data_IF_145429042122
#
_entry.id   IF_145429042122
#
_cell.length_a   1.000
_cell.length_b   1.000
_cell.length_c   1.000
_cell.angle_alpha   90.00
_cell.angle_beta   90.00
_cell.angle_gamma   90.00
#
_symmetry.space_group_name_H-M   'P 1'
#
loop_
_entity.id
_entity.type
_entity.pdbx_description
1 polymer ?
#
# COMPACT_ATOMS: atom_id res chain seq x y z
N UNK A 1 3.29 -38.45 -29.73
CA UNK A 1 2.94 -37.63 -28.38
C UNK A 1 3.44 -37.25 -27.90
N UNK A 2 4.33 -36.59 -27.27
CA UNK A 2 5.81 -36.19 -26.84
C UNK A 2 5.48 -35.66 -25.61
N UNK A 3 5.78 -36.78 -24.61
CA UNK A 3 5.71 -36.68 -22.95
C UNK A 3 7.07 -35.92 -22.22
N UNK A 4 6.90 -34.32 -22.37
CA UNK A 4 7.54 -33.62 -21.93
C UNK A 4 7.63 -33.76 -20.36
N UNK A 5 8.56 -34.31 -19.74
CA UNK A 5 8.88 -34.55 -18.30
C UNK A 5 9.07 -33.26 -17.65
N UNK A 6 8.92 -32.66 -16.59
CA UNK A 6 9.49 -31.30 -16.02
C UNK A 6 10.86 -31.51 -15.09
N UNK A 7 11.82 -30.65 -15.09
CA UNK A 7 13.34 -31.00 -15.20
C UNK A 7 13.33 -30.90 -13.87
N UNK A 8 13.55 -31.95 -12.85
CA UNK A 8 14.35 -32.13 -11.43
C UNK A 8 14.34 -30.92 -10.54
N UNK A 9 14.64 -29.70 -10.88
CA UNK A 9 15.54 -28.96 -10.56
C UNK A 9 13.99 -28.13 -9.80
N UNK A 10 13.06 -27.61 -11.16
CA UNK A 10 12.10 -26.76 -10.98
C UNK A 10 10.64 -27.71 -10.24
N UNK A 11 10.68 -29.07 -10.40
CA UNK A 11 9.88 -29.73 -9.54
C UNK A 11 10.58 -29.30 -7.49
N UNK A 12 12.07 -29.59 -7.37
CA UNK A 12 12.33 -29.07 -6.32
C UNK A 12 12.15 -27.68 -5.70
N UNK A 13 12.66 -26.56 -6.69
CA UNK A 13 11.96 -25.38 -6.50
C UNK A 13 10.40 -25.09 -6.21
N UNK A 14 9.71 -25.87 -7.14
CA UNK A 14 8.48 -25.39 -6.74
C UNK A 14 7.69 -26.45 -5.40
N UNK A 15 8.61 -27.30 -5.43
CA UNK A 15 8.19 -27.70 -4.12
C UNK A 15 8.42 -26.58 -2.57
N UNK A 16 9.86 -26.73 -2.37
CA UNK A 16 10.03 -25.37 -1.75
C UNK A 16 9.25 -24.18 -1.66
N UNK A 17 9.06 -23.51 -2.33
CA UNK A 17 8.01 -22.20 -2.70
C UNK A 17 6.58 -22.97 -2.23
N UNK A 18 5.92 -23.69 -2.24
CA UNK A 18 5.18 -24.55 -1.97
C UNK A 18 4.83 -24.94 -0.73
N UNK A 19 5.83 -25.37 -0.45
CA UNK A 19 6.23 -25.58 1.41
C UNK A 19 6.38 -24.11 2.09
N UNK A 20 7.39 -23.10 1.32
CA UNK A 20 7.50 -21.63 2.05
C UNK A 20 5.60 -21.24 2.27
N UNK A 21 5.35 -21.29 1.33
CA UNK A 21 3.33 -20.55 1.42
C UNK A 21 2.61 -21.50 2.46
N UNK A 22 2.69 -22.90 2.37
CA UNK A 22 2.23 -23.50 3.48
C UNK A 22 2.54 -23.06 4.95
N UNK A 23 3.99 -22.79 5.27
CA UNK A 23 3.82 -22.44 6.27
C UNK A 23 3.92 -20.69 6.53
N UNK A 24 4.03 -20.39 5.74
CA UNK A 24 3.68 -18.92 6.16
C UNK A 24 2.37 -18.45 6.46
N UNK A 25 1.32 -19.78 5.38
CA UNK A 25 -0.56 -19.77 5.93
C UNK A 25 -0.42 -20.09 7.23
N UNK A 26 -0.19 -21.43 7.57
CA UNK A 26 -0.25 -21.84 8.50
C UNK A 26 0.05 -20.88 9.92
N UNK A 27 1.52 -20.20 9.79
CA UNK A 27 1.89 -19.02 10.69
C UNK A 27 1.03 -18.12 11.02
N UNK A 28 0.04 -17.75 9.75
CA UNK A 28 -0.51 -16.05 9.85
C UNK A 28 -2.46 -17.07 10.88
N UNK A 29 -2.36 -17.89 10.66
CA UNK A 29 -3.38 -18.05 11.01
C UNK A 29 -3.02 -18.76 13.06
N UNK A 30 -2.56 -19.07 12.87
CA UNK A 30 -1.74 -19.21 14.38
C UNK A 30 -1.67 -18.54 14.88
N UNK A 31 -0.63 -17.50 14.16
CA UNK A 31 -0.35 -16.07 14.82
C UNK A 31 -1.30 -15.09 15.30
N UNK A 32 -2.35 -15.10 14.41
CA UNK A 32 -3.61 -14.04 14.57
C UNK A 32 -4.83 -14.95 14.88
N UNK A 33 -4.76 -16.36 14.97
CA UNK A 33 -6.02 -16.80 15.79
C UNK A 33 -7.34 -17.17 14.99
N UNK A 34 -7.35 -16.73 13.91
CA UNK A 34 -8.27 -16.91 12.81
C UNK A 34 -7.99 -17.56 11.24
N UNK A 35 -8.82 -17.84 10.65
CA UNK A 35 -8.84 -18.28 9.40
C UNK A 35 -7.71 -17.53 8.44
N UNK A 36 -8.83 -16.07 8.35
CA UNK A 36 -8.20 -15.18 7.59
C UNK A 36 -7.93 -14.00 8.40
N UNK A 37 -7.09 -13.54 8.51
CA UNK A 37 -6.55 -12.33 9.67
C UNK A 37 -7.21 -11.00 8.97
N UNK A 38 -6.80 -10.99 7.18
CA UNK A 38 -6.83 -9.62 6.67
C UNK A 38 -7.92 -9.24 6.15
N UNK A 39 -8.86 -7.80 6.02
CA UNK A 39 -9.87 -7.68 5.08
C UNK A 39 -9.88 -6.11 5.02
N UNK A 40 -10.64 -6.21 4.03
CA UNK A 40 -10.65 -4.43 3.13
C UNK A 40 -12.28 -4.11 3.45
N UNK A 41 -12.67 -2.94 3.74
CA UNK A 41 -13.75 -1.89 4.18
C UNK A 41 -14.14 -1.93 3.29
N UNK A 42 -15.11 -2.43 2.41
CA UNK A 42 -15.84 -2.41 1.25
C UNK A 42 -17.28 -1.29 1.58
N UNK A 43 -17.57 -0.91 2.48
CA UNK A 43 -18.65 0.38 3.15
C UNK A 43 -18.44 1.11 3.62
N UNK A 44 -18.90 2.34 3.80
CA UNK A 44 -19.25 3.36 4.60
C UNK A 44 -19.51 3.36 5.60
N UNK A 45 -20.12 2.62 6.20
CA UNK A 45 -20.49 2.45 7.15
C UNK A 45 -20.09 2.49 8.72
N UNK A 46 -19.02 1.99 8.46
CA UNK A 46 -18.11 2.29 9.75
C UNK A 46 -17.29 3.78 10.07
N UNK A 47 -18.00 4.82 8.53
CA UNK A 47 -17.19 5.89 8.70
C UNK A 47 -17.72 6.72 10.08
N UNK A 48 -16.73 7.59 10.98
CA UNK A 48 -15.14 8.15 10.47
C UNK A 48 -14.03 7.21 11.05
N UNK A 49 -14.38 6.18 11.62
CA UNK A 49 -13.28 5.52 12.39
C UNK A 49 -12.56 3.74 11.80
N UNK A 50 -13.48 3.82 10.17
CA UNK A 50 -12.59 2.62 9.57
C UNK A 50 -13.12 3.56 8.13
N UNK A 51 -12.43 3.59 7.17
CA UNK A 51 -12.56 4.29 5.91
C UNK A 51 -12.63 3.31 4.41
N UNK A 52 -13.43 3.67 3.94
CA UNK A 52 -13.29 2.59 2.53
C UNK A 52 -12.27 2.39 2.00
N UNK A 53 -11.68 1.26 1.94
CA UNK A 53 -10.46 0.68 1.58
C UNK A 53 -9.52 0.36 2.45
N UNK A 54 -9.78 0.84 3.72
CA UNK A 54 -8.68 0.08 4.85
C UNK A 54 -8.52 -0.94 5.12
N UNK A 55 -7.68 -1.46 5.36
CA UNK A 55 -6.75 -3.01 5.44
C UNK A 55 -7.55 -3.15 7.20
N UNK A 56 -8.13 -4.34 7.24
CA UNK A 56 -8.28 -4.06 9.15
C UNK A 56 -7.28 -5.81 9.06
N UNK A 57 -6.77 -5.53 10.38
CA UNK A 57 -6.14 -6.94 11.10
C UNK A 57 -7.33 -7.12 12.32
N UNK A 58 -7.49 -8.69 11.85
CA UNK A 58 -8.23 -8.94 13.05
C UNK A 58 -7.41 -10.52 13.56
N UNK A 59 -8.13 -10.25 15.16
CA UNK A 59 -7.45 -11.54 16.03
C UNK A 59 -8.68 -12.35 16.40
N UNK A 60 -8.25 -13.71 16.07
CA UNK A 60 -9.34 -14.27 16.80
C UNK A 60 -9.16 -14.68 18.34
N UNK A 61 -7.93 -14.52 18.74
CA UNK A 61 -7.45 -15.10 19.91
C UNK A 61 -8.60 -14.21 21.02
N UNK A 62 -9.41 -13.23 20.69
CA UNK A 62 -9.96 -13.02 21.83
C UNK A 62 -11.28 -13.47 21.95
N UNK A 63 -11.77 -14.26 22.89
CA UNK A 63 -12.93 -15.19 23.29
C UNK A 63 -14.16 -14.35 22.69
N UNK A 64 -15.34 -14.70 22.24
CA UNK A 64 -16.63 -13.85 22.00
C UNK A 64 -17.14 -13.80 23.49
N UNK A 65 -16.82 -14.36 24.58
CA UNK A 65 -17.18 -14.12 25.80
C UNK A 65 -16.90 -13.08 26.69
N UNK A 66 -15.61 -12.48 26.25
CA UNK A 66 -14.96 -11.42 26.36
C UNK A 66 -15.00 -9.96 25.98
N UNK A 67 -15.42 -10.00 24.58
CA UNK A 67 -15.81 -8.84 24.03
C UNK A 67 -17.10 -7.86 24.77
N UNK A 68 -16.36 -6.51 24.41
CA UNK A 68 -17.19 -5.62 25.17
C UNK A 68 -18.04 -4.43 24.10
N UNK A 69 -18.73 -3.49 24.77
CA UNK A 69 -19.34 -2.65 23.94
C UNK A 69 -18.56 -1.58 24.15
N UNK A 70 -18.43 -1.33 22.66
CA UNK A 70 -17.98 -0.35 21.68
C UNK A 70 -16.47 -1.37 21.14
N UNK A 71 -15.94 -2.24 21.16
CA UNK A 71 -15.28 -3.05 20.58
C UNK A 71 -16.00 -3.24 18.56
N UNK A 72 -14.77 -3.37 18.25
CA UNK A 72 -15.23 -3.60 16.47
C UNK A 72 -14.83 -4.54 16.42
N UNK A 73 -16.37 -6.16 15.82
CA UNK A 73 -16.00 -7.07 15.83
C UNK A 73 -16.39 -7.52 14.22
N UNK A 74 -15.98 -8.78 13.29
CA UNK A 74 -15.71 -9.03 12.54
C UNK A 74 -16.66 -10.43 12.60
N UNK A 75 -17.56 -10.64 11.62
CA UNK A 75 -18.37 -12.04 11.68
C UNK A 75 -18.91 -11.92 10.28
N UNK A 76 -19.61 -13.31 9.98
CA UNK A 76 -20.51 -13.74 8.92
C UNK A 76 -22.04 -13.32 9.25
N UNK A 77 -22.43 -13.31 8.41
CA UNK A 77 -23.98 -12.73 8.03
C UNK A 77 -24.97 -13.54 8.91
N UNK A 78 -25.81 -13.26 10.08
CA UNK A 78 -26.75 -14.40 10.56
C UNK A 78 -27.59 -15.09 9.35
N UNK A 79 -28.38 -14.16 8.69
CA UNK A 79 -29.20 -14.41 7.42
C UNK A 79 -28.71 -15.86 6.33
N UNK A 80 -27.55 -15.81 5.98
CA UNK A 80 -26.79 -16.62 4.73
C UNK A 80 -25.42 -17.11 5.10
N UNK A 81 -24.44 -16.67 5.56
CA UNK A 81 -22.96 -16.68 6.20
C UNK A 81 -22.65 -16.80 4.73
N UNK A 82 -22.77 -15.53 3.51
CA UNK A 82 -22.25 -15.57 2.52
C UNK A 82 -21.41 -13.99 2.71
N UNK A 83 -21.37 -13.31 3.49
CA UNK A 83 -20.54 -12.21 3.89
C UNK A 83 -20.41 -11.91 5.12
N UNK A 84 -18.75 -11.18 4.90
CA UNK A 84 -18.19 -10.82 6.34
C UNK A 84 -18.95 -9.30 6.40
N UNK A 85 -19.18 -9.22 8.01
CA UNK A 85 -19.60 -7.57 8.04
C UNK A 85 -18.92 -7.45 9.36
N UNK A 86 -18.50 -6.10 9.07
CA UNK A 86 -17.52 -5.35 10.47
C UNK A 86 -18.36 -4.13 10.84
N UNK A 87 -18.95 -4.48 12.22
CA UNK A 87 -19.55 -3.56 13.12
C UNK A 87 -18.93 -3.16 14.34
N UNK A 88 -19.47 -2.40 15.39
CA UNK A 88 -19.39 -1.97 16.54
C UNK A 88 -19.78 -2.71 17.59
N UNK A 89 -19.85 -3.14 18.17
CA UNK A 89 -20.92 -3.53 19.43
C UNK A 89 -21.72 -2.70 20.57
N UNK A 90 -22.45 -2.55 20.48
CA UNK A 90 -23.88 -1.08 20.80
C UNK A 90 -24.57 -1.46 21.95
N UNK A 91 -24.63 -3.01 22.31
CA UNK A 91 -25.30 -3.68 23.07
C UNK A 91 -25.50 -4.89 23.39
N UNK A 92 -24.91 -5.50 24.65
CA UNK A 92 -25.06 -6.73 25.02
C UNK A 92 -26.34 -7.36 25.38
N UNK A 93 -26.38 -8.06 25.23
CA UNK A 93 -28.51 -8.27 24.69
C UNK A 93 -28.49 -9.69 26.09
N UNK A 94 -27.70 -10.94 25.91
CA UNK A 94 -27.55 -11.85 27.02
C UNK A 94 -25.87 -11.86 27.33
N UNK A 95 -26.01 -12.39 28.46
CA UNK A 95 -24.65 -12.85 28.91
C UNK A 95 -24.50 -14.90 29.29
N UNK A 96 -25.52 -15.30 28.96
CA UNK A 96 -25.77 -16.71 29.10
C UNK A 96 -26.68 -17.47 28.15
N UNK A 97 -26.45 -17.72 26.90
CA UNK A 97 -25.55 -17.65 26.28
C UNK A 97 -25.28 -16.21 26.14
N UNK A 98 -24.08 -15.81 25.85
CA UNK A 98 -23.95 -14.12 25.04
C UNK A 98 -24.56 -14.20 23.99
N UNK A 99 -25.05 -12.65 24.20
CA UNK A 99 -25.71 -12.42 22.43
C UNK A 99 -24.94 -10.87 22.35
N UNK A 100 -24.89 -10.62 21.23
CA UNK A 100 -24.43 -8.83 21.31
C UNK A 100 -25.22 -8.42 20.13
N UNK A 101 -25.28 -7.14 20.18
CA UNK A 101 -26.25 -6.14 18.89
C UNK A 101 -24.50 -5.40 18.44
N UNK A 102 -25.16 -5.88 17.12
CA UNK A 102 -23.70 -4.53 16.43
C UNK A 102 -24.63 -3.76 15.71
N UNK A 103 -23.77 -2.44 15.29
CA UNK A 103 -23.97 -1.18 14.51
C UNK A 103 -23.12 -0.71 13.98
N UNK A 104 -23.42 -0.23 12.51
CA UNK A 104 -22.14 0.48 12.11
C UNK A 104 -22.45 1.90 12.52
N UNK A 105 -20.86 2.36 12.63
CA UNK A 105 -20.87 3.74 13.39
C UNK A 105 -21.63 4.40 12.39
N UNK A 106 -21.51 5.16 11.13
CA UNK A 106 -22.54 5.65 10.49
C UNK A 106 -24.07 5.46 10.38
N UNK A 107 -24.24 4.45 11.36
CA UNK A 107 -26.01 4.37 10.88
C UNK A 107 -26.99 5.21 11.62
N UNK A 108 -27.20 6.12 11.59
CA UNK A 108 -28.08 6.94 12.32
C UNK A 108 -28.78 6.23 13.60
N UNK A 109 -29.16 4.78 13.65
CA UNK A 109 -29.80 4.14 14.48
C UNK A 109 -29.68 3.10 14.45
N UNK A 110 -30.15 2.25 15.25
CA UNK A 110 -30.75 0.40 15.02
C UNK A 110 -31.53 0.18 13.65
N UNK A 111 -31.35 -0.52 12.91
CA UNK A 111 -32.07 -0.53 11.82
C UNK A 111 -32.54 -2.02 12.04
N UNK A 112 -34.13 -2.28 12.67
CA UNK A 112 -34.76 -3.48 12.85
C UNK A 112 -35.11 -4.80 11.74
N UNK A 113 -34.54 -5.47 12.02
CA UNK A 113 -34.33 -6.36 10.72
C UNK A 113 -32.60 -6.35 10.52
N UNK A 114 -31.91 -5.83 10.90
CA UNK A 114 -30.69 -5.31 9.87
C UNK A 114 -29.57 -5.86 10.91
N UNK A 115 -29.83 -5.29 12.36
CA UNK A 115 -28.92 -5.03 13.22
C UNK A 115 -29.16 -6.48 13.70
N UNK A 116 -28.80 -7.72 13.37
CA UNK A 116 -29.19 -8.95 13.96
C UNK A 116 -28.31 -9.56 15.25
N UNK A 117 -28.67 -9.80 16.22
CA UNK A 117 -27.92 -10.78 17.42
C UNK A 117 -27.06 -11.40 16.62
N UNK A 118 -25.99 -11.31 17.07
CA UNK A 118 -24.63 -11.90 16.80
C UNK A 118 -24.21 -12.78 17.94
N UNK A 119 -24.13 -14.28 17.46
CA UNK A 119 -23.52 -15.27 18.59
C UNK A 119 -22.05 -16.15 18.27
N UNK A 120 -21.54 -17.13 19.29
CA UNK A 120 -20.32 -17.54 18.65
C UNK A 120 -20.58 -17.57 17.40
N UNK A 121 -21.47 -18.53 17.20
CA UNK A 121 -21.49 -19.19 15.38
C UNK A 121 -21.31 -18.03 14.71
N UNK A 122 -21.31 -17.00 14.90
CA UNK A 122 -20.95 -15.64 13.59
C UNK A 122 -19.86 -14.98 14.10
N UNK A 123 -18.94 -15.20 15.29
CA UNK A 123 -17.83 -14.52 15.32
C UNK A 123 -16.90 -15.33 14.98
N UNK A 124 -15.89 -14.31 13.96
CA UNK A 124 -14.81 -14.46 13.27
C UNK A 124 -13.36 -13.87 13.92
N UNK A 125 -13.63 -12.71 15.18
CA UNK A 125 -12.94 -12.03 15.60
C UNK A 125 -12.76 -10.46 15.58
N UNK A 126 -12.20 -9.99 16.40
CA UNK A 126 -11.81 -8.32 16.92
C UNK A 126 -11.08 -7.78 16.20
N UNK A 127 -11.48 -6.81 15.74
CA UNK A 127 -10.46 -6.03 14.76
C UNK A 127 -9.39 -4.92 15.65
N UNK A 128 -7.68 -5.43 15.62
CA UNK A 128 -6.64 -5.42 16.65
C UNK A 128 -5.67 -4.26 15.84
N UNK A 129 -5.99 -4.29 14.52
CA UNK A 129 -5.43 -3.07 14.19
C UNK A 129 -5.95 -2.40 12.29
N UNK A 130 -5.99 -1.19 12.00
CA UNK A 130 -6.25 -0.84 10.93
C UNK A 130 -4.93 0.04 10.17
N UNK A 131 -4.73 -0.67 8.97
CA UNK A 131 -4.00 0.10 7.91
C UNK A 131 -4.56 0.78 7.23
N UNK A 132 -4.84 2.30 7.14
CA UNK A 132 -5.15 3.09 6.62
C UNK A 132 -4.77 3.18 5.13
N UNK A 133 -5.68 3.36 3.97
CA UNK A 133 -5.67 3.50 2.41
C UNK A 133 -4.84 2.17 1.38
N UNK A 134 -4.20 1.06 2.33
CA UNK A 134 -4.02 0.13 1.82
C UNK A 134 -4.43 -0.69 0.71
N UNK A 135 -5.62 -1.09 1.21
CA UNK A 135 -6.66 -1.55 0.33
C UNK A 135 -7.12 -0.84 -1.30
N UNK A 136 -6.42 0.64 -1.05
CA UNK A 136 -6.48 1.36 -2.63
C UNK A 136 -5.55 0.63 -3.38
N UNK A 137 -4.44 -0.15 -2.93
CA UNK A 137 -3.67 -1.10 -3.85
C UNK A 137 -4.72 -2.02 -4.79
N UNK A 138 -5.40 -2.49 -4.10
CA UNK A 138 -6.33 -3.67 -4.63
C UNK A 138 -7.43 -2.71 -5.77
N UNK A 139 -7.50 -2.09 -5.37
CA UNK A 139 -8.05 -1.12 -7.17
C UNK A 139 -7.28 -0.99 -8.16
N UNK A 140 -5.80 -0.73 -7.88
CA UNK A 140 -5.17 -0.53 -9.11
C UNK A 140 -5.40 -2.05 -9.89
N UNK A 141 -5.34 -3.26 -8.97
CA UNK A 141 -5.62 -4.63 -9.27
C UNK A 141 -6.81 -4.92 -10.57
N UNK A 142 -8.06 -4.19 -10.31
CA UNK A 142 -9.02 -4.26 -11.03
C UNK A 142 -9.04 -3.24 -12.61
N UNK A 143 -9.92 -3.53 -13.25
CA UNK A 143 -9.88 -3.46 -14.68
C UNK A 143 -10.69 -1.51 -14.60
N UNK A 144 -10.05 -0.98 -15.20
CA UNK A 144 -9.34 -1.27 -16.51
C UNK A 144 -7.94 -0.80 -15.71
N UNK A 145 -7.28 -0.50 -15.34
CA UNK A 145 -6.21 0.45 -14.50
C UNK A 145 -4.98 -1.16 -14.33
N UNK A 146 -5.62 -2.45 -13.88
CA UNK A 146 -4.39 -3.52 -14.31
C UNK A 146 -4.04 -3.98 -15.52
N UNK A 147 -5.13 -3.39 -16.77
CA UNK A 147 -4.36 -3.68 -17.94
C UNK A 147 -3.49 -2.89 -18.53
N UNK A 148 -3.05 -1.69 -17.88
CA UNK A 148 -2.18 -0.40 -18.04
C UNK A 148 -1.18 -1.07 -17.29
N UNK A 149 -1.06 -1.39 -16.26
CA UNK A 149 -0.24 -2.01 -15.15
C UNK A 149 0.78 -3.20 -16.19
N UNK A 150 -0.23 -4.09 -16.48
CA UNK A 150 -0.23 -5.58 -17.58
C UNK A 150 1.15 -4.89 -18.36
N UNK A 151 0.63 -3.82 -19.10
CA UNK A 151 1.24 -3.18 -20.70
C UNK A 151 2.09 -2.39 -19.99
N UNK A 152 2.52 -1.73 -19.21
CA UNK A 152 3.47 -0.83 -18.27
C UNK A 152 4.53 -1.95 -18.13
N UNK A 153 4.43 -3.28 -17.29
CA UNK A 153 5.11 -4.32 -16.65
C UNK A 153 5.89 -5.31 -18.03
N UNK A 154 5.26 -5.74 -19.02
CA UNK A 154 5.44 -6.18 -20.25
C UNK A 154 6.37 -5.36 -21.23
N UNK A 155 6.20 -3.82 -21.33
CA UNK A 155 7.05 -2.56 -21.85
C UNK A 155 8.32 -2.82 -21.00
N UNK A 156 8.29 -2.72 -19.82
CA UNK A 156 9.60 -2.55 -19.26
C UNK A 156 10.76 -3.97 -19.25
N UNK A 157 9.69 -5.21 -19.70
CA UNK A 157 10.58 -6.13 -19.45
C UNK A 157 11.30 -6.66 -21.12
N UNK A 158 10.38 -6.13 -21.94
CA UNK A 158 10.82 -5.97 -23.57
C UNK A 158 12.20 -5.08 -23.87
N UNK A 159 11.97 -3.68 -22.71
CA UNK A 159 13.10 -2.98 -22.96
C UNK A 159 14.40 -3.17 -22.41
N UNK A 160 14.15 -4.01 -21.30
CA UNK A 160 14.99 -4.90 -20.39
C UNK A 160 16.05 -5.94 -21.45
N UNK A 161 15.28 -6.30 -21.71
CA UNK A 161 16.07 -7.33 -23.14
C UNK A 161 16.50 -6.81 -24.08
N UNK A 162 16.01 -5.74 -24.88
CA UNK A 162 16.41 -4.92 -25.69
C UNK A 162 17.35 -4.27 -25.65
N UNK A 163 17.39 -3.79 -24.09
CA UNK A 163 18.55 -3.04 -23.80
C UNK A 163 20.35 -3.91 -23.40
N UNK A 164 19.57 -5.27 -22.78
CA UNK A 164 20.42 -6.20 -22.66
C UNK A 164 21.07 -6.59 -23.79
N UNK A 165 20.33 -6.96 -24.61
CA UNK A 165 20.78 -7.14 -26.07
C UNK A 165 21.95 -6.33 -27.00
N UNK A 166 22.02 -4.91 -26.33
CA UNK A 166 22.81 -4.24 -27.02
C UNK A 166 24.04 -4.17 -26.13
N UNK A 167 23.71 -4.43 -24.64
CA UNK A 167 24.96 -4.52 -24.15
C UNK A 167 25.83 -5.60 -24.11
N UNK A 168 25.49 -6.17 -24.74
CA UNK A 168 26.03 -8.32 -25.68
C UNK A 168 27.06 -7.87 -26.42
N UNK A 169 26.64 -6.95 -27.44
CA UNK A 169 27.22 -6.03 -28.85
C UNK A 169 28.62 -5.47 -28.80
N UNK A 170 28.64 -4.76 -27.89
CA UNK A 170 29.61 -3.63 -27.30
C UNK A 170 30.80 -4.73 -27.42
N UNK A 171 31.03 -5.60 -26.40
CA UNK A 171 32.15 -6.12 -26.11
C UNK A 171 33.00 -6.94 -26.82
N UNK A 172 32.65 -6.92 -28.44
CA UNK A 172 33.20 -7.82 -29.23
C UNK A 172 33.57 -7.48 -30.70
N UNK A 173 34.46 -6.28 -31.24
CA UNK A 173 34.70 -5.78 -32.40
C UNK A 173 36.02 -5.40 -32.32
N UNK A 174 37.10 -6.08 -31.88
CA UNK A 174 38.48 -5.78 -32.88
C UNK A 174 38.74 -6.53 -33.45
N UNK A 175 38.75 -6.22 -34.87
CA UNK A 175 39.53 -7.16 -36.07
C UNK A 175 39.58 -8.19 -36.49
N UNK A 176 39.39 -9.23 -37.19
CA UNK A 176 39.42 -10.15 -38.13
C UNK A 176 40.47 -10.16 -38.91
N UNK A 177 41.51 -9.80 -38.62
CA UNK A 177 42.50 -10.03 -39.51
C UNK A 177 44.04 -9.86 -38.54
N UNK A 178 44.09 -10.89 -37.98
CA UNK A 178 45.35 -12.16 -38.39
C UNK A 178 45.20 -13.46 -37.77
N UNK A 179 45.14 -14.44 -39.11
CA UNK A 179 45.84 -15.95 -38.71
C UNK A 179 46.65 -16.12 -39.25
N UNK A 180 47.49 -17.00 -38.54
CA UNK A 180 48.39 -18.01 -38.14
C UNK A 180 49.08 -18.26 -37.08
N UNK A 181 49.56 -19.60 -37.04
CA UNK A 181 50.32 -20.20 -35.63
C UNK A 181 51.55 -19.62 -34.85
N UNK A 182 52.17 -19.40 -33.94
CA UNK A 182 53.29 -19.07 -33.89
C UNK A 182 54.57 -19.72 -33.77
N UNK A 183 56.19 -19.37 -33.82
CA UNK A 183 57.45 -19.24 -33.79
C UNK A 183 58.50 -19.18 -34.86
N UNK A 184 58.92 -18.20 -34.30
CA UNK A 184 59.81 -17.56 -35.03
C UNK A 184 61.01 -17.04 -34.37
N UNK A 185 60.77 -15.62 -33.59
CA UNK A 185 61.28 -14.59 -33.36
C UNK A 185 61.74 -15.09 -31.73
N UNK A 186 62.35 -16.09 -31.60
CA UNK A 186 63.26 -15.93 -29.93
C UNK A 186 64.66 -16.70 -30.31
N UNK A 187 65.54 -16.16 -31.81
CA UNK A 187 66.94 -16.56 -32.15
C UNK A 187 67.68 -15.13 -32.34
N UNK A 188 67.09 -14.12 -32.06
CA UNK A 188 68.35 -12.80 -32.05
C UNK A 188 68.91 -12.21 -30.99
N UNK A 189 68.71 -12.82 -29.87
CA UNK A 189 69.53 -12.49 -27.90
C UNK A 189 70.66 -12.35 -27.90
N UNK A 190 71.60 -13.14 -29.12
CA UNK A 190 72.67 -13.30 -28.46
C UNK A 190 73.88 -13.14 -29.63
N UNK A 191 74.51 -11.56 -29.68
CA UNK A 191 75.74 -11.42 -30.30
C UNK A 191 76.62 -10.08 -28.99
N UNK A 192 76.81 -10.04 -28.09
CA UNK A 192 77.36 -10.05 -28.16
C UNK A 192 78.14 -8.60 -28.37
N UNK A 193 78.55 -7.77 -27.37
CA UNK A 193 79.61 -6.56 -27.26
C UNK A 193 79.69 -5.41 -28.49
N UNK A 194 79.77 -4.27 -28.38
CA UNK A 194 80.58 -2.69 -28.15
C UNK A 194 80.55 -2.10 -27.09
N UNK A 195 81.72 -1.67 -26.75
CA UNK A 195 81.36 -0.38 -25.50
C UNK A 195 81.09 1.12 -26.05
N UNK A 196 80.98 1.94 -25.11
CA UNK A 196 81.11 3.36 -25.01
C UNK A 196 80.92 4.83 -25.50
N UNK A 197 80.23 5.39 -24.83
CA UNK A 197 80.46 6.84 -24.67
C UNK A 197 79.62 7.82 -25.55
N UNK A 198 79.71 9.37 -24.61
CA UNK A 198 79.10 10.62 -24.77
C UNK A 198 77.52 10.65 -24.86
N UNK A 199 76.94 11.56 -24.48
CA UNK A 199 77.05 12.92 -23.54
C UNK A 199 76.30 13.93 -24.00
N UNK A 200 75.84 14.90 -22.99
CA UNK A 200 74.83 16.10 -23.09
C UNK A 200 73.59 16.02 -23.46
N UNK A 201 72.50 16.30 -23.14
CA UNK A 201 72.02 17.62 -22.09
C UNK A 201 70.53 17.74 -21.75
N UNK A 202 70.19 17.78 -20.14
CA UNK A 202 70.25 19.14 -19.70
C UNK A 202 68.99 19.88 -19.27
N UNK A 203 68.88 20.86 -18.39
CA UNK A 203 67.19 21.01 -17.82
C UNK A 203 66.96 22.38 -18.32
N UNK A 204 65.96 22.53 -18.71
CA UNK A 204 65.60 24.18 -18.67
C UNK A 204 64.33 24.05 -17.89
N UNK A 205 63.91 25.15 -17.24
CA UNK A 205 62.65 25.63 -15.96
C UNK A 205 62.17 26.53 -16.49
N UNK A 206 60.64 26.63 -15.80
CA UNK A 206 59.97 28.06 -15.70
C UNK A 206 58.95 28.95 -15.93
N UNK A 207 57.78 28.90 -15.28
CA UNK A 207 57.02 30.01 -14.88
C UNK A 207 55.79 30.26 -15.77
N UNK A 208 54.71 30.64 -15.40
CA UNK A 208 53.50 31.44 -15.49
C UNK A 208 52.78 32.12 -16.50
N UNK A 209 51.28 32.57 -15.54
CA UNK A 209 50.91 34.22 -16.34
C UNK A 209 49.81 34.02 -17.75
N UNK A 210 48.81 34.36 -18.08
CA UNK A 210 47.92 34.35 -17.32
C UNK A 210 46.42 34.96 -18.30
N UNK A 211 44.96 35.42 -18.20
CA UNK A 211 44.47 35.78 -16.62
C UNK A 211 43.16 35.81 -17.63
N UNK A 212 41.76 35.72 -16.51
CA UNK A 212 40.68 36.26 -16.46
C UNK A 212 39.36 35.25 -17.61
N UNK A 213 38.16 35.81 -17.68
CA UNK A 213 37.35 36.79 -16.94
C UNK A 213 36.13 36.01 -16.77
N UNK A 214 34.88 35.77 -15.72
CA UNK A 214 34.52 36.69 -15.00
C UNK A 214 34.13 35.93 -13.08
N UNK A 215 33.43 37.25 -12.33
CA UNK A 215 32.54 37.23 -11.85
C UNK A 215 31.75 36.28 -11.27
N UNK A 216 30.65 35.49 -10.47
CA UNK A 216 30.35 36.35 -9.43
C UNK A 216 28.73 37.04 -9.66
N UNK A 217 27.28 37.25 -9.27
CA UNK A 217 27.73 37.00 -7.24
C UNK A 217 26.23 36.13 -6.76
N UNK A 218 26.19 36.13 -5.15
CA UNK A 218 25.03 35.92 -4.63
C UNK A 218 24.16 36.81 -3.79
N UNK A 219 23.01 36.69 -3.15
CA UNK A 219 22.80 37.17 -1.96
C UNK A 219 22.19 36.74 -1.47
N UNK A 220 21.50 36.11 0.10
CA UNK A 220 20.50 35.80 0.72
C UNK A 220 19.68 36.92 1.39
N UNK A 221 18.99 35.97 3.03
CA UNK A 221 18.65 36.54 3.77
C UNK A 221 17.33 37.15 3.84
N UNK A 222 16.18 37.45 5.12
CA UNK A 222 15.81 36.13 5.65
C UNK A 222 14.12 36.62 5.90
N UNK A 223 14.01 35.57 7.56
CA UNK A 223 12.86 35.63 8.54
C UNK A 223 11.55 36.48 8.44
N UNK A 224 10.93 35.75 9.00
CA UNK A 224 9.91 35.61 9.76
C UNK A 224 8.56 36.64 9.85
N UNK A 225 7.36 36.36 10.67
CA UNK A 225 5.87 36.42 11.51
C UNK A 225 5.35 37.34 10.91
N UNK A 226 3.93 37.03 10.80
CA UNK A 226 2.98 37.87 11.56
C UNK A 226 1.76 36.55 11.72
N UNK A 227 1.01 36.82 12.97
CA UNK A 227 -0.41 36.01 13.02
C UNK A 227 -1.45 37.49 13.79
N UNK A 228 -2.39 37.27 12.98
CA UNK A 228 -3.85 37.35 13.40
C UNK A 228 -4.39 38.11 12.15
N UNK A 229 -5.59 37.58 11.73
CA UNK A 229 -7.03 38.54 11.73
C UNK A 229 -8.45 36.82 11.77
N UNK A 230 -9.20 37.33 11.83
CA UNK A 230 -10.64 36.70 12.22
C UNK A 230 -12.08 37.26 11.91
N UNK A 231 -12.91 36.82 11.41
CA UNK A 231 -13.76 36.60 10.58
C UNK A 231 -14.24 37.64 9.51
N UNK A 232 -15.08 37.29 8.09
CA UNK A 232 -16.40 37.36 7.75
C UNK A 232 -16.03 36.74 6.70
N UNK A 233 -17.32 35.61 6.57
CA UNK A 233 -17.80 35.35 5.44
C UNK A 233 -19.59 34.95 6.08
N UNK A 234 -20.63 35.27 4.94
CA UNK A 234 -21.66 35.52 5.38
C UNK A 234 -22.56 34.25 4.96
N UNK A 235 -22.20 33.53 5.60
CA UNK A 235 -22.98 32.29 5.71
C UNK A 235 -23.67 31.32 6.61
N UNK A 236 -23.78 32.24 7.61
CA UNK A 236 -24.19 31.71 9.04
C UNK A 236 -25.83 32.67 9.58
N UNK A 237 -25.61 33.60 9.00
CA UNK A 237 -27.06 34.02 9.33
C UNK A 237 -28.59 33.74 8.33
N UNK A 238 -28.40 33.53 7.09
CA UNK A 238 -29.21 32.75 6.40
C UNK A 238 -29.40 31.48 7.05
N UNK A 239 -28.73 31.01 8.15
CA UNK A 239 -29.08 30.00 8.70
C UNK A 239 -29.43 29.69 10.41
N UNK A 240 -29.93 30.91 10.33
CA UNK A 240 -30.92 31.07 11.96
C UNK A 240 -32.18 31.57 11.24
N UNK A 241 -32.05 32.41 10.27
CA UNK A 241 -33.83 32.62 9.62
C UNK A 241 -34.44 31.68 9.57
N UNK A 242 -33.79 30.53 8.70
CA UNK A 242 -34.40 28.72 8.27
C UNK A 242 -34.67 28.05 9.49
N UNK A 243 -34.17 28.62 11.01
CA UNK A 243 -34.16 27.75 11.89
C UNK A 243 -35.59 28.50 12.17
N UNK A 244 -35.73 29.76 12.50
CA UNK A 244 -36.65 30.56 13.36
C UNK A 244 -38.13 30.28 12.87
N UNK A 245 -38.35 30.15 11.44
CA UNK A 245 -39.13 29.96 10.96
C UNK A 245 -39.86 28.02 10.91
N UNK A 246 -39.06 27.46 11.09
CA UNK A 246 -38.73 25.95 11.41
C UNK A 246 -39.21 25.61 12.67
N UNK A 247 -39.91 26.84 13.74
CA UNK A 247 -40.01 26.68 15.17
C UNK A 247 -41.21 27.12 15.74
N UNK A 248 -42.03 27.84 14.77
CA UNK A 248 -42.94 28.55 14.61
C UNK A 248 -44.18 27.66 14.68
N UNK A 249 -44.16 26.70 13.19
CA UNK A 249 -45.05 25.73 12.63
C UNK A 249 -44.96 24.64 13.08
N UNK A 250 -43.97 23.85 14.15
CA UNK A 250 -44.24 22.77 14.85
C UNK A 250 -45.63 23.12 16.16
N UNK A 251 -45.80 24.61 16.69
CA UNK A 251 -46.68 25.35 17.90
C UNK A 251 -47.85 25.27 17.64
N UNK A 252 -48.34 25.13 16.16
CA UNK A 252 -49.51 25.41 15.93
C UNK A 252 -50.35 24.11 15.75
N UNK A 253 -49.15 22.39 15.76
CA UNK A 253 -49.64 21.30 15.94
C UNK A 253 -49.97 20.56 16.60
N UNK A 254 -49.47 21.15 17.75
CA UNK A 254 -49.86 20.61 19.50
C UNK A 254 -50.99 21.16 19.78
N UNK A 255 -51.60 22.34 19.53
CA UNK A 255 -52.95 22.68 20.20
C UNK A 255 -54.23 22.37 19.73
N UNK A 256 -53.64 22.19 17.93
CA UNK A 256 -55.38 21.53 17.62
C UNK A 256 -56.21 19.86 18.00
N UNK A 257 -55.27 18.89 18.21
CA UNK A 257 -55.06 17.88 18.56
C UNK A 257 -55.99 17.34 20.33
N UNK A 258 -55.95 18.50 20.76
CA UNK A 258 -56.32 18.56 22.67
C UNK A 258 -57.66 19.08 22.46
N UNK A 259 -58.57 19.82 21.30
CA UNK A 259 -60.01 19.99 21.85
C UNK A 259 -60.45 18.71 20.44
N UNK A 260 -59.97 17.82 19.74
CA UNK A 260 -60.18 16.76 18.95
C UNK A 260 -61.24 15.56 20.00
N UNK A 261 -60.45 15.75 21.07
CA UNK A 261 -60.79 14.06 22.09
C UNK A 261 -61.98 14.67 22.91
N UNK A 262 -62.77 16.06 23.37
CA UNK A 262 -63.30 16.47 24.25
C UNK A 262 -64.98 16.52 23.97
N UNK A 263 -65.65 16.16 23.05
CA UNK A 263 -66.91 15.65 22.44
C UNK A 263 -67.54 14.14 22.51
#
# INVERSE_FOLDING_TARGET
>A
MVKRSIPKGVVKDIIIVGVGVLVIWIGLQVAFGTQNPFYVVASGSMIPVLEVYDVLIVSGHEPFEDIQIGDIIVFDRPSDHNRVIVHRVVSIISDDPKTVRTQGDANQGSIPGTDYPITEEEYIGKVAYTLPQVGYVTQLLKPPINYVIIVVVIGIMIAKQVLKKKNEKELTFTDPLDSVSPGTMKELSDMDKIEKDSEYSEHIEKTDAEKLDDTDEMEELDDTDEIEDIAKTDAVEDRLEEIEESIEDDSESEENDKDSKKL
#
